data_IF_956314301429
#
_entry.id   IF_956314301429
#
_cell.length_a   1.000
_cell.length_b   1.000
_cell.length_c   1.000
_cell.angle_alpha   90.00
_cell.angle_beta   90.00
_cell.angle_gamma   90.00
#
_symmetry.space_group_name_H-M   'P 1'
#
loop_
_entity.id
_entity.type
_entity.pdbx_description
1 polymer ?
#
# COMPACT_ATOMS: atom_id res chain seq x y z
N UNK A 1 0.41 -28.35 15.51
CA UNK A 1 0.72 -26.94 15.27
C UNK A 1 1.23 -26.64 14.36
N UNK A 2 0.72 -27.13 13.20
CA UNK A 2 0.91 -26.80 11.43
C UNK A 2 0.06 -25.58 10.96
N UNK A 3 -1.02 -25.78 11.54
CA UNK A 3 -1.90 -24.71 10.79
C UNK A 3 -2.12 -22.95 10.79
N UNK A 4 -1.37 -22.61 12.06
CA UNK A 4 -1.37 -20.94 11.88
C UNK A 4 -0.13 -20.26 10.83
N UNK A 5 0.68 -21.43 9.95
CA UNK A 5 1.40 -21.32 8.61
C UNK A 5 0.89 -20.89 7.13
N UNK A 6 -0.52 -21.23 7.13
CA UNK A 6 -1.47 -21.16 6.26
C UNK A 6 -1.78 -19.52 6.13
N UNK A 7 -2.41 -19.13 7.24
CA UNK A 7 -3.03 -17.77 7.58
C UNK A 7 -2.20 -16.80 7.23
N UNK A 8 -0.51 -16.82 7.15
CA UNK A 8 0.35 -15.35 7.05
C UNK A 8 0.12 -15.39 5.25
N UNK A 9 -0.03 -16.41 4.21
CA UNK A 9 0.27 -16.73 2.91
C UNK A 9 -1.12 -15.98 1.94
N UNK A 10 -2.24 -15.53 2.82
CA UNK A 10 -3.22 -15.31 2.32
C UNK A 10 -3.40 -13.93 1.59
N UNK A 11 -1.78 -13.00 2.05
CA UNK A 11 -1.98 -11.64 1.89
C UNK A 11 -0.28 -11.73 0.61
N UNK A 12 -0.06 -12.84 -0.08
CA UNK A 12 0.75 -12.32 -1.31
C UNK A 12 0.21 -12.57 -2.48
N UNK A 13 -1.07 -11.98 -2.84
CA UNK A 13 -1.67 -12.26 -3.82
C UNK A 13 -0.82 -11.90 -4.77
N UNK A 14 0.10 -12.92 -5.43
CA UNK A 14 0.37 -13.06 -6.97
C UNK A 14 -0.65 -12.45 -8.11
N UNK A 15 -0.34 -10.80 -8.40
CA UNK A 15 -0.97 -10.50 -9.38
C UNK A 15 -0.44 -10.22 -10.38
N UNK A 16 0.62 -11.24 -11.48
CA UNK A 16 1.84 -10.68 -11.78
C UNK A 16 0.88 -9.67 -13.27
N UNK A 17 0.40 -8.51 -12.84
CA UNK A 17 0.74 -7.60 -13.93
C UNK A 17 1.47 -6.60 -13.47
N UNK A 18 2.56 -6.29 -13.81
CA UNK A 18 3.31 -5.30 -14.01
C UNK A 18 3.65 -4.26 -13.16
N UNK A 19 3.00 -4.43 -11.72
CA UNK A 19 3.30 -3.63 -10.92
C UNK A 19 4.72 -2.96 -10.54
N UNK A 20 5.12 -2.20 -11.18
CA UNK A 20 6.39 -1.68 -11.17
C UNK A 20 6.81 -1.02 -9.56
N UNK A 21 7.41 -1.09 -8.82
CA UNK A 21 7.56 -0.98 -7.44
C UNK A 21 7.86 0.29 -8.01
N UNK A 22 6.89 1.26 -7.29
CA UNK A 22 6.89 2.43 -7.38
C UNK A 22 8.88 3.35 -6.58
N UNK A 23 9.13 3.31 -7.21
CA UNK A 23 10.88 3.16 -6.71
C UNK A 23 10.91 4.82 -5.75
N UNK A 24 10.02 5.44 -5.17
CA UNK A 24 10.11 6.50 -4.40
C UNK A 24 10.91 6.46 -3.15
N UNK A 25 12.26 7.66 -3.40
CA UNK A 25 12.61 7.77 -2.32
C UNK A 25 11.88 8.64 -1.69
N UNK A 26 11.86 8.38 -0.60
CA UNK A 26 11.32 9.12 0.84
C UNK A 26 12.13 8.97 2.15
N UNK A 27 11.95 10.64 3.43
CA UNK A 27 12.59 10.25 4.56
C UNK A 27 12.41 9.12 5.35
N UNK A 28 13.15 8.84 5.91
CA UNK A 28 13.11 7.22 6.96
C UNK A 28 11.91 7.42 8.23
N UNK A 29 11.70 8.83 8.69
CA UNK A 29 10.87 8.75 9.54
C UNK A 29 9.36 8.94 9.36
N UNK A 30 8.99 9.38 7.45
CA UNK A 30 7.84 9.17 6.98
C UNK A 30 7.99 8.15 6.47
N UNK A 31 8.84 6.85 6.06
CA UNK A 31 8.65 5.79 5.39
C UNK A 31 8.36 4.71 6.97
N UNK A 32 8.64 4.68 8.08
CA UNK A 32 8.26 4.67 9.71
C UNK A 32 6.65 4.52 9.69
N UNK A 33 6.57 6.61 9.78
CA UNK A 33 5.24 6.66 10.37
C UNK A 33 4.24 5.92 9.05
N UNK A 34 4.35 6.12 7.72
CA UNK A 34 3.73 5.83 6.92
C UNK A 34 3.19 4.10 7.16
N UNK A 35 3.79 3.21 7.37
CA UNK A 35 4.05 1.67 7.34
C UNK A 35 3.47 1.71 8.98
N UNK A 36 3.49 1.96 9.80
CA UNK A 36 2.42 1.89 10.81
C UNK A 36 1.52 2.35 10.62
N UNK A 37 0.81 3.46 10.32
CA UNK A 37 -0.09 3.61 9.41
C UNK A 37 -0.82 2.50 9.31
N UNK A 38 -0.40 1.96 7.60
CA UNK A 38 -0.88 0.87 6.62
C UNK A 38 -0.87 0.11 7.96
N UNK A 39 0.00 -1.06 8.38
CA UNK A 39 -0.39 -1.98 9.99
C UNK A 39 -1.70 -1.79 10.47
N UNK A 40 -1.93 -0.88 11.20
CA UNK A 40 -2.72 0.04 11.90
C UNK A 40 -4.48 -0.19 11.26
N UNK A 41 -4.95 0.59 10.08
CA UNK A 41 -5.24 -0.08 8.89
C UNK A 41 -5.47 -1.05 8.30
N UNK A 42 -4.88 -1.92 8.90
CA UNK A 42 -4.65 -3.30 8.14
C UNK A 42 -4.42 -3.47 6.40
N UNK A 43 -3.84 -2.25 5.85
CA UNK A 43 -3.84 -2.64 4.37
C UNK A 43 -2.64 -2.15 4.14
N UNK A 44 -1.70 -2.39 2.85
CA UNK A 44 -1.00 -2.23 2.39
C UNK A 44 -0.35 -0.67 2.17
N UNK A 45 0.98 -0.60 2.13
CA UNK A 45 1.46 0.95 1.75
C UNK A 45 1.58 0.77 0.07
N UNK A 46 0.81 0.38 -0.61
CA UNK A 46 1.02 -0.04 -1.63
C UNK A 46 -0.78 0.41 -2.23
N UNK A 47 -1.43 0.33 -0.97
CA UNK A 47 -2.68 0.50 -1.16
C UNK A 47 -3.17 1.51 -0.96
N UNK A 48 -2.00 2.18 -0.02
CA UNK A 48 -2.92 3.56 0.22
C UNK A 48 -2.13 4.39 -0.59
N UNK A 49 -0.87 4.46 -1.62
CA UNK A 49 -0.29 4.75 -2.37
C UNK A 49 -1.39 4.97 -3.75
N UNK A 50 -2.32 3.83 -3.96
CA UNK A 50 -2.90 4.21 -4.86
C UNK A 50 -4.57 4.41 -4.77
N UNK A 51 -5.10 4.69 -3.55
CA UNK A 51 -6.21 5.25 -3.09
C UNK A 51 -5.61 7.00 -2.63
N UNK A 52 -5.04 7.34 -2.54
CA UNK A 52 -4.20 8.61 -2.37
C UNK A 52 -4.63 9.68 -3.68
N UNK A 53 -3.22 8.11 -4.49
CA UNK A 53 -3.41 8.99 -5.84
C UNK A 53 -5.02 9.32 -6.39
N UNK A 54 -5.83 8.34 -6.27
CA UNK A 54 -7.28 8.45 -7.20
C UNK A 54 -7.86 9.54 -6.33
N UNK A 55 -7.72 9.93 -5.30
CA UNK A 55 -8.61 10.92 -4.08
C UNK A 55 -7.73 12.30 -4.58
N UNK A 56 -6.66 12.11 -4.78
CA UNK A 56 -5.70 13.25 -5.23
C UNK A 56 -6.75 13.47 -6.81
N UNK A 57 -6.72 12.72 -7.73
CA UNK A 57 -6.93 12.97 -9.20
C UNK A 57 -8.31 13.25 -8.93
N UNK A 58 -9.30 12.31 -8.39
CA UNK A 58 -11.09 13.37 -8.51
C UNK A 58 -10.94 14.49 -7.73
N UNK A 59 -10.22 15.05 -7.05
CA UNK A 59 -10.32 16.39 -5.82
C UNK A 59 -9.77 17.35 -7.18
N UNK A 60 -8.18 17.31 -8.21
CA UNK A 60 -7.94 17.65 -9.61
C UNK A 60 -8.65 17.82 -10.26
N UNK A 61 -9.81 17.05 -10.87
CA UNK A 61 -10.39 16.65 -11.94
C UNK A 61 -12.04 18.07 -11.72
N UNK A 62 -11.92 18.20 -10.34
CA UNK A 62 -13.46 19.01 -10.28
C UNK A 62 -12.82 20.46 -9.99
N UNK A 63 -11.29 20.93 -10.25
CA UNK A 63 -10.90 22.32 -10.06
C UNK A 63 -10.94 22.50 -12.46
N UNK A 64 -11.29 21.80 -13.02
CA UNK A 64 -10.90 22.13 -14.46
C UNK A 64 -12.18 22.21 -15.70
#
# INVERSE_FOLDING_TARGET
MKDESRMNSIMNGDDGADKKDLNFKVPADFHADFKVFAAQHGVSMAEILFRSFHLYRTAVSWTR
#
